data_IF_199594230981
#
_entry.id   IF_199594230981
#
_cell.length_a   1.000
_cell.length_b   1.000
_cell.length_c   1.000
_cell.angle_alpha   90.00
_cell.angle_beta   90.00
_cell.angle_gamma   90.00
#
_symmetry.space_group_name_H-M   'P 1'
#
loop_
_entity.id
_entity.type
_entity.pdbx_description
1 polymer ?
#
# COMPACT_ATOMS: atom_id res chain seq x y z
N UNK A 1 7.63 0.36 -23.18
CA UNK A 1 6.60 1.59 -22.77
C UNK A 1 5.39 1.46 -24.12
N UNK A 2 3.92 1.41 -24.12
CA UNK A 2 3.31 1.96 -24.57
C UNK A 2 3.32 3.38 -24.47
N UNK A 3 3.77 4.11 -25.21
CA UNK A 3 4.10 5.79 -25.36
C UNK A 3 2.76 6.48 -24.63
N UNK A 4 2.04 6.34 -23.55
CA UNK A 4 1.10 7.17 -23.26
C UNK A 4 0.51 6.64 -21.88
N UNK A 5 1.07 7.98 -20.84
CA UNK A 5 0.25 7.78 -19.84
C UNK A 5 -1.19 8.66 -19.20
N UNK A 6 -1.39 9.43 -20.67
CA UNK A 6 -2.89 9.63 -20.73
C UNK A 6 -3.80 8.94 -22.09
N UNK A 7 -4.81 8.36 -21.21
CA UNK A 7 -5.25 7.60 -22.57
C UNK A 7 -6.23 8.47 -23.56
N UNK A 8 -7.10 9.89 -22.73
CA UNK A 8 -7.66 10.69 -23.48
C UNK A 8 -7.16 11.57 -24.38
N UNK A 9 -8.18 12.01 -24.78
CA UNK A 9 -7.85 13.24 -26.15
C UNK A 9 -8.92 14.52 -26.45
N UNK A 10 -7.92 15.35 -26.73
CA UNK A 10 -9.20 16.58 -27.06
C UNK A 10 -9.98 17.12 -25.95
N UNK A 11 -11.27 17.52 -26.28
CA UNK A 11 -12.49 18.25 -25.10
C UNK A 11 -12.91 17.62 -24.30
N UNK A 12 -12.33 16.08 -24.58
CA UNK A 12 -12.63 15.28 -23.26
C UNK A 12 -12.43 15.72 -21.51
N UNK A 13 -13.32 15.29 -20.77
CA UNK A 13 -12.90 16.26 -20.02
C UNK A 13 -11.65 15.21 -19.28
N UNK A 14 -10.98 15.71 -18.16
CA UNK A 14 -9.63 15.03 -17.68
C UNK A 14 -9.56 15.16 -16.05
N UNK A 15 -9.88 16.08 -15.43
CA UNK A 15 -10.15 16.28 -14.46
C UNK A 15 -11.27 17.71 -13.88
N UNK A 16 -11.86 17.29 -12.81
CA UNK A 16 -12.79 17.97 -12.70
C UNK A 16 -12.83 18.06 -11.17
N UNK A 17 -12.46 18.88 -10.70
CA UNK A 17 -11.78 19.08 -9.23
C UNK A 17 -12.11 20.40 -8.70
N UNK A 18 -12.31 20.97 -7.61
CA UNK A 18 -12.84 22.24 -7.02
C UNK A 18 -13.73 23.35 -7.39
N UNK A 19 -14.53 22.28 -8.55
CA UNK A 19 -15.14 23.09 -9.82
C UNK A 19 -14.62 24.11 -10.59
N UNK A 20 -13.57 22.96 -11.15
CA UNK A 20 -12.95 23.46 -12.19
C UNK A 20 -12.41 22.33 -12.94
N UNK A 21 -12.95 21.97 -14.33
CA UNK A 21 -13.06 21.44 -15.33
C UNK A 21 -11.59 21.54 -16.55
N UNK A 22 -11.01 20.72 -16.46
CA UNK A 22 -9.65 20.72 -17.10
C UNK A 22 -9.80 19.19 -18.37
N UNK A 23 -10.01 19.60 -19.54
CA UNK A 23 -10.15 18.81 -20.83
C UNK A 23 -8.38 17.99 -20.86
N UNK A 24 -8.67 17.16 -21.23
CA UNK A 24 -7.56 16.71 -22.19
C UNK A 24 -6.53 17.12 -23.10
N UNK A 25 -6.96 17.75 -23.38
CA UNK A 25 -6.13 19.04 -24.33
C UNK A 25 -5.58 20.04 -23.35
N UNK A 26 -6.10 20.18 -22.62
CA UNK A 26 -5.87 21.71 -21.85
C UNK A 26 -4.49 20.89 -20.23
N UNK A 27 -4.65 19.62 -20.10
CA UNK A 27 -4.28 18.12 -19.06
C UNK A 27 -2.82 18.63 -19.49
N UNK A 28 -3.28 18.08 -20.76
CA UNK A 28 -1.58 17.84 -21.52
C UNK A 28 -0.76 19.27 -21.89
N UNK A 29 -1.30 20.13 -22.25
CA UNK A 29 -0.80 21.64 -22.50
C UNK A 29 -0.10 21.85 -20.99
N UNK A 30 -1.00 21.77 -19.89
CA UNK A 30 -0.96 21.95 -18.46
C UNK A 30 0.49 21.19 -18.09
N UNK A 31 0.84 19.87 -18.43
CA UNK A 31 2.20 18.82 -18.43
C UNK A 31 3.14 19.51 -18.95
N UNK A 32 3.35 20.02 -20.33
CA UNK A 32 4.48 20.62 -21.32
C UNK A 32 4.31 21.85 -20.25
N UNK A 33 3.58 22.94 -19.90
CA UNK A 33 4.00 24.03 -19.20
C UNK A 33 4.86 23.32 -17.78
N UNK A 34 4.63 22.66 -17.39
CA UNK A 34 5.09 22.11 -16.08
C UNK A 34 6.60 21.70 -16.52
N UNK A 35 6.58 21.23 -17.45
CA UNK A 35 8.28 20.73 -17.61
C UNK A 35 9.02 21.73 -17.81
N UNK A 36 8.32 22.96 -18.51
CA UNK A 36 8.81 23.97 -19.26
C UNK A 36 9.41 24.74 -18.54
N UNK A 37 8.53 25.32 -17.14
CA UNK A 37 9.10 25.69 -16.15
C UNK A 37 9.63 24.98 -14.95
N UNK A 38 9.32 23.93 -14.32
CA UNK A 38 9.78 23.16 -13.36
C UNK A 38 10.74 22.39 -13.73
N UNK A 39 12.20 22.94 -13.01
CA UNK A 39 13.29 22.05 -12.62
C UNK A 39 13.21 20.91 -12.05
N UNK A 40 12.80 19.67 -12.18
CA UNK A 40 13.04 18.75 -10.83
C UNK A 40 14.46 18.83 -9.53
N UNK A 41 14.10 18.55 -8.58
CA UNK A 41 15.36 18.84 -7.58
C UNK A 41 16.14 17.49 -7.89
N UNK A 42 17.12 16.87 -6.61
CA UNK A 42 17.81 15.76 -6.94
C UNK A 42 17.19 14.83 -6.27
N UNK A 43 15.76 14.93 -6.29
CA UNK A 43 15.34 13.18 -5.40
C UNK A 43 13.96 13.46 -6.69
N UNK A 44 13.68 14.25 -7.59
CA UNK A 44 12.50 14.34 -8.60
C UNK A 44 11.88 15.72 -8.02
N UNK A 45 10.73 15.76 -8.56
CA UNK A 45 9.88 16.55 -8.30
C UNK A 45 9.02 15.86 -7.05
N UNK A 46 8.30 16.95 -6.19
CA UNK A 46 7.45 16.39 -5.46
C UNK A 46 5.85 16.88 -5.27
N UNK A 47 4.86 15.87 -5.84
CA UNK A 47 3.42 16.23 -5.37
C UNK A 47 2.86 16.15 -4.01
N UNK A 48 3.87 16.43 -3.30
CA UNK A 48 2.95 15.85 -1.31
C UNK A 48 2.26 17.14 -0.85
N UNK A 49 2.80 18.32 -1.54
CA UNK A 49 2.01 19.42 -0.74
C UNK A 49 1.02 20.29 -1.65
N UNK A 50 0.93 19.70 -3.33
CA UNK A 50 0.20 20.89 -4.48
C UNK A 50 -1.56 20.08 -3.77
N UNK A 51 -2.48 20.86 -4.43
CA UNK A 51 -3.53 20.96 -4.70
C UNK A 51 -3.57 19.63 -5.28
N UNK A 52 -5.25 19.29 -5.35
CA UNK A 52 -5.01 17.80 -6.09
C UNK A 52 -4.57 17.89 -7.43
N UNK A 53 -5.47 18.58 -8.48
CA UNK A 53 -5.11 19.01 -10.00
C UNK A 53 -3.35 19.31 -10.00
N UNK A 54 -2.70 20.14 -9.68
CA UNK A 54 -1.70 20.53 -9.56
C UNK A 54 -0.69 19.41 -9.57
N UNK A 55 -1.12 18.08 -8.02
CA UNK A 55 -0.38 17.13 -8.34
C UNK A 55 -0.39 16.28 -9.16
N UNK A 56 -1.66 16.38 -10.18
CA UNK A 56 -1.77 14.87 -11.05
C UNK A 56 -0.90 15.10 -12.00
N UNK A 57 -0.98 16.62 -12.51
CA UNK A 57 -0.27 17.54 -13.37
C UNK A 57 1.53 17.21 -13.46
N UNK A 58 1.80 17.60 -11.56
CA UNK A 58 3.43 16.86 -11.34
C UNK A 58 3.33 15.89 -11.75
N UNK A 59 2.35 14.97 -11.32
CA UNK A 59 2.86 13.20 -11.52
C UNK A 59 2.67 13.12 -13.07
N UNK A 60 1.96 13.82 -13.81
CA UNK A 60 2.17 13.28 -15.25
C UNK A 60 3.27 14.02 -15.61
N UNK A 61 3.65 15.06 -15.66
CA UNK A 61 5.15 15.38 -15.60
C UNK A 61 6.63 14.81 -15.38
N UNK A 62 6.16 14.54 -14.25
CA UNK A 62 7.07 13.27 -13.78
C UNK A 62 7.58 12.44 -14.86
N UNK A 63 6.16 11.57 -14.91
CA UNK A 63 6.32 10.20 -15.77
C UNK A 63 6.47 10.22 -17.10
N UNK A 64 6.33 11.99 -17.91
CA UNK A 64 6.64 12.40 -19.57
C UNK A 64 8.14 12.36 -19.16
N UNK A 65 8.47 13.09 -18.64
CA UNK A 65 10.11 13.16 -18.26
C UNK A 65 11.33 12.02 -18.16
N UNK A 66 10.58 11.20 -17.24
CA UNK A 66 11.02 9.75 -16.93
C UNK A 66 11.95 9.99 -15.85
N UNK A 67 11.85 11.25 -14.81
CA UNK A 67 12.01 11.63 -13.39
C UNK A 67 11.17 11.12 -12.14
N UNK A 68 11.46 10.54 -10.63
CA UNK A 68 10.51 10.38 -10.23
C UNK A 68 10.18 11.11 -9.45
N UNK A 69 8.95 11.41 -8.70
CA UNK A 69 8.17 11.59 -8.34
C UNK A 69 7.60 11.26 -6.91
N UNK A 70 7.67 12.00 -5.55
CA UNK A 70 7.27 11.87 -4.45
C UNK A 70 5.43 12.59 -4.24
N UNK A 71 4.48 11.60 -3.76
CA UNK A 71 3.28 11.32 -3.32
C UNK A 71 2.90 11.16 -1.89
N UNK A 72 3.43 11.69 -0.96
CA UNK A 72 3.78 11.61 0.55
C UNK A 72 3.01 12.39 1.22
N UNK A 73 2.81 11.84 2.63
CA UNK A 73 2.24 13.01 3.60
C UNK A 73 3.05 14.01 4.38
N UNK A 74 2.73 14.95 4.18
CA UNK A 74 4.27 16.03 4.49
C UNK A 74 4.12 15.99 5.74
N UNK A 75 2.97 15.41 6.68
CA UNK A 75 3.18 15.28 8.29
C UNK A 75 3.53 14.61 9.27
N UNK A 76 3.58 13.14 7.70
CA UNK A 76 4.22 11.79 8.12
C UNK A 76 5.40 11.64 7.22
N UNK A 77 6.27 12.34 6.43
CA UNK A 77 7.59 11.74 5.62
C UNK A 77 7.99 11.20 6.15
N UNK A 78 8.25 10.13 5.34
CA UNK A 78 9.32 8.81 5.72
C UNK A 78 11.09 10.08 5.55
N UNK A 79 12.19 9.62 6.44
CA UNK A 79 13.33 10.22 5.93
C UNK A 79 13.92 9.04 4.77
N UNK A 80 13.97 9.74 3.39
CA UNK A 80 14.90 8.97 2.49
C UNK A 80 16.15 9.40 2.53
N UNK A 81 17.08 7.81 2.77
CA UNK A 81 18.97 8.18 2.86
C UNK A 81 19.22 8.23 1.11
N UNK A 82 18.49 7.36 0.26
CA UNK A 82 18.89 7.13 -0.75
C UNK A 82 17.65 6.93 -2.03
N UNK A 83 17.68 7.65 -3.04
CA UNK A 83 17.15 7.42 -3.80
C UNK A 83 17.33 5.96 -5.08
N UNK A 84 16.83 5.34 -5.14
CA UNK A 84 16.79 4.21 -6.02
C UNK A 84 16.90 5.06 -7.55
N UNK A 85 18.09 4.13 -7.98
CA UNK A 85 17.66 5.00 -9.47
C UNK A 85 16.86 4.77 -10.57
N UNK A 86 15.87 3.70 -10.63
CA UNK A 86 14.91 3.06 -11.19
C UNK A 86 13.35 3.74 -11.09
N UNK A 87 13.48 4.75 -9.72
CA UNK A 87 12.47 4.68 -9.10
C UNK A 87 11.30 5.70 -9.67
N UNK A 88 10.22 5.91 -10.38
CA UNK A 88 9.24 6.56 -10.56
C UNK A 88 8.33 7.11 -9.17
N UNK A 89 7.69 6.45 -8.51
CA UNK A 89 6.80 7.03 -7.61
C UNK A 89 7.97 6.71 -6.29
N UNK A 90 7.64 7.82 -5.31
CA UNK A 90 7.68 7.69 -4.03
C UNK A 90 6.83 8.23 -3.33
N UNK A 91 6.46 6.67 -2.71
CA UNK A 91 4.61 7.20 -1.57
C UNK A 91 5.48 6.52 -0.43
N UNK A 92 4.96 6.44 0.95
CA UNK A 92 5.20 5.93 1.80
C UNK A 92 4.04 5.02 2.13
N UNK A 93 4.42 3.87 3.37
CA UNK A 93 3.22 3.28 3.98
C UNK A 93 2.26 4.22 4.69
N UNK A 94 0.87 3.93 5.00
CA UNK A 94 -0.17 4.52 5.71
C UNK A 94 0.34 4.94 7.08
N UNK A 95 1.43 4.64 7.64
CA UNK A 95 1.89 4.96 8.61
C UNK A 95 1.08 4.49 9.89
N UNK A 96 -0.04 3.53 9.46
CA UNK A 96 -0.37 2.54 10.80
C UNK A 96 0.42 2.25 11.95
N UNK A 97 1.37 2.28 11.62
CA UNK A 97 2.82 2.00 12.59
C UNK A 97 3.35 3.33 12.86
N UNK A 98 3.28 4.48 13.40
CA UNK A 98 3.19 5.74 13.67
C UNK A 98 4.20 6.21 13.15
N UNK A 99 5.31 5.85 12.47
CA UNK A 99 6.07 6.14 11.29
C UNK A 99 5.81 6.02 9.71
N UNK A 100 5.39 6.46 9.08
CA UNK A 100 5.84 5.91 7.33
C UNK A 100 6.74 5.47 6.91
N UNK A 101 6.78 3.97 6.61
CA UNK A 101 8.33 3.47 5.63
C UNK A 101 8.28 4.30 4.44
N UNK A 102 9.63 4.42 3.87
CA UNK A 102 9.63 4.87 2.76
C UNK A 102 9.76 3.60 1.52
N UNK A 103 8.79 3.81 0.59
CA UNK A 103 8.69 3.08 -0.58
C UNK A 103 9.18 3.78 -2.27
N UNK A 104 9.55 2.99 -2.94
CA UNK A 104 9.71 3.55 -4.15
C UNK A 104 9.55 2.30 -5.22
N UNK A 105 8.83 2.77 -6.44
CA UNK A 105 8.43 1.99 -7.63
C UNK A 105 9.02 2.22 -8.53
N UNK A 106 8.60 1.42 -9.56
CA UNK A 106 8.96 1.82 -10.93
C UNK A 106 7.76 2.08 -11.64
N UNK A 107 7.47 2.53 -12.75
CA UNK A 107 6.79 3.16 -13.07
C UNK A 107 5.45 2.11 -13.93
N UNK A 108 7.01 0.93 -14.66
CA UNK A 108 6.34 -0.26 -14.77
C UNK A 108 5.38 -1.38 -14.12
N UNK A 109 5.59 -1.13 -12.47
CA UNK A 109 5.46 -2.05 -11.38
C UNK A 109 4.15 -1.71 -10.83
N UNK A 110 3.66 -0.08 -11.38
CA UNK A 110 2.49 0.42 -11.05
C UNK A 110 1.61 0.28 -12.42
N UNK A 111 2.12 0.96 -13.72
CA UNK A 111 0.95 0.77 -15.00
C UNK A 111 0.77 0.01 -15.70
N UNK A 112 1.92 -1.18 -15.14
CA UNK A 112 1.59 -2.60 -16.08
C UNK A 112 0.64 -3.45 -15.12
N UNK A 113 -0.03 -2.62 -14.38
CA UNK A 113 -1.46 -3.15 -13.73
C UNK A 113 -2.53 -3.17 -14.10
N UNK A 114 -2.69 -1.58 -15.02
CA UNK A 114 -4.05 -0.80 -15.10
C UNK A 114 -4.72 -2.24 -16.41
N UNK A 115 -4.18 -2.76 -17.40
CA UNK A 115 -4.81 -3.68 -18.31
C UNK A 115 -5.37 -4.53 -17.47
N UNK A 116 -4.51 -4.85 -16.59
CA UNK A 116 -5.57 -6.40 -15.73
C UNK A 116 -7.17 -5.86 -14.28
N UNK A 117 -6.33 -4.27 -14.26
CA UNK A 117 -7.51 -3.68 -13.34
C UNK A 117 -8.49 -3.04 -13.97
N UNK A 118 -8.69 -2.57 -15.56
CA UNK A 118 -9.41 -2.56 -16.43
C UNK A 118 -10.79 -3.49 -16.36
N UNK A 119 -9.68 -5.02 -16.77
CA UNK A 119 -10.76 -5.89 -17.08
C UNK A 119 -11.71 -6.35 -15.94
N UNK A 120 -11.10 -5.96 -14.66
CA UNK A 120 -11.88 -6.47 -13.83
C UNK A 120 -13.09 -5.05 -13.28
N UNK A 121 -12.30 -4.45 -13.21
CA UNK A 121 -13.33 -3.26 -13.27
C UNK A 121 -14.37 -2.65 -13.92
N UNK A 122 -14.19 -2.84 -15.43
CA UNK A 122 -14.28 -2.42 -16.46
C UNK A 122 -15.00 -0.83 -16.32
N UNK A 123 -13.57 -0.19 -16.33
CA UNK A 123 -13.58 1.39 -16.34
C UNK A 123 -13.50 1.77 -17.77
N UNK A 124 -13.98 2.86 -18.43
CA UNK A 124 -14.24 3.44 -19.63
C UNK A 124 -13.61 4.87 -19.59
N UNK A 125 -13.77 5.14 -20.78
CA UNK A 125 -13.66 6.68 -21.03
C UNK A 125 -14.53 7.69 -20.84
N UNK A 126 -15.67 7.18 -20.64
CA UNK A 126 -17.19 7.91 -20.34
C UNK A 126 -16.72 7.71 -18.92
N UNK A 127 -16.50 6.86 -18.11
CA UNK A 127 -16.40 7.41 -16.62
C UNK A 127 -16.26 8.44 -15.75
N UNK A 128 -16.28 8.83 -14.71
CA UNK A 128 -15.72 9.77 -13.79
C UNK A 128 -15.36 9.24 -12.54
N UNK A 129 -14.26 9.18 -12.25
CA UNK A 129 -13.75 8.59 -11.43
C UNK A 129 -13.76 9.28 -9.72
N UNK A 130 -14.52 9.09 -8.61
CA UNK A 130 -14.68 9.94 -7.52
C UNK A 130 -12.91 10.04 -6.72
N UNK A 131 -12.64 10.78 -6.37
CA UNK A 131 -11.74 11.06 -5.25
C UNK A 131 -11.97 11.04 -3.77
N UNK A 132 -12.01 10.06 -3.44
CA UNK A 132 -12.43 9.66 -1.61
C UNK A 132 -11.52 10.70 -0.81
N UNK A 133 -10.42 11.05 -1.14
CA UNK A 133 -9.86 10.96 -0.10
C UNK A 133 -8.10 11.35 -0.47
N UNK A 134 -6.88 12.26 0.01
CA UNK A 134 -5.57 12.73 -0.17
C UNK A 134 -4.84 11.27 -1.39
N UNK A 135 -4.14 11.89 -2.22
CA UNK A 135 -3.30 11.41 -3.06
C UNK A 135 -2.55 10.64 -2.68
N UNK A 136 -1.85 10.96 -1.29
CA UNK A 136 -0.95 10.22 -0.50
C UNK A 136 -1.24 8.74 -0.28
N UNK A 137 -2.55 8.50 -0.34
CA UNK A 137 -2.96 7.21 0.08
C UNK A 137 -3.30 6.88 -1.09
N UNK A 138 -2.39 5.22 -1.08
CA UNK A 138 -2.01 5.00 -3.12
C UNK A 138 -3.30 4.35 -3.50
N UNK A 139 -4.43 3.76 -2.59
CA UNK A 139 -5.40 3.47 -3.81
C UNK A 139 -5.99 4.58 -4.06
N UNK A 140 -6.03 6.07 -3.43
CA UNK A 140 -6.65 6.72 -4.36
C UNK A 140 -5.72 7.48 -5.61
N UNK A 141 -4.16 7.76 -5.46
CA UNK A 141 -3.20 8.02 -6.14
C UNK A 141 -3.67 7.10 -7.32
N UNK A 142 -3.79 5.75 -7.03
CA UNK A 142 -3.63 4.21 -8.13
C UNK A 142 -5.34 4.56 -9.01
N UNK A 143 -6.33 4.98 -8.51
CA UNK A 143 -7.95 5.30 -8.92
C UNK A 143 -7.51 6.87 -9.92
N UNK A 144 -6.64 7.56 -9.51
CA UNK A 144 -6.54 9.09 -10.49
C UNK A 144 -5.75 8.45 -11.67
N UNK A 145 -4.56 7.87 -11.65
CA UNK A 145 -3.38 7.57 -12.57
C UNK A 145 -4.07 6.37 -13.54
N UNK A 146 -4.57 5.45 -12.60
CA UNK A 146 -5.95 4.52 -13.80
C UNK A 146 -6.87 5.35 -14.32
N UNK A 147 -7.75 6.26 -13.82
CA UNK A 147 -9.04 6.83 -14.40
C UNK A 147 -8.13 7.66 -15.82
N UNK A 148 -7.00 8.22 -15.46
CA UNK A 148 -6.42 9.43 -16.69
C UNK A 148 -5.10 7.88 -17.61
N UNK A 149 -4.95 7.34 -17.06
CA UNK A 149 -4.65 5.92 -18.23
C UNK A 149 -5.88 5.71 -19.11
N UNK A 150 -6.90 5.37 -18.58
CA UNK A 150 -8.18 5.09 -19.04
C UNK A 150 -8.96 6.01 -20.35
N UNK A 151 -8.36 7.27 -20.12
CA UNK A 151 -8.84 8.63 -20.66
C UNK A 151 -10.41 8.90 -20.17
N UNK A 152 -10.97 8.72 -18.74
CA UNK A 152 -12.13 8.60 -18.09
C UNK A 152 -11.32 10.39 -17.01
N UNK A 153 -12.67 10.80 -16.61
CA UNK A 153 -12.04 12.08 -16.03
C UNK A 153 -12.27 11.63 -14.43
N UNK A 154 -11.67 12.36 -13.87
CA UNK A 154 -10.74 12.08 -12.32
C UNK A 154 -11.74 13.39 -11.47
N UNK A 155 -12.63 13.39 -10.79
CA UNK A 155 -13.57 13.69 -9.98
C UNK A 155 -13.44 14.38 -8.63
N UNK A 156 -14.15 15.22 -7.92
CA UNK A 156 -14.24 15.17 -6.38
C UNK A 156 -15.74 15.98 -6.13
N UNK A 157 -16.13 15.41 -7.48
CA UNK A 157 -17.84 15.77 -7.19
C UNK A 157 -18.68 14.31 -7.35
N UNK A 158 -19.28 14.37 -5.98
CA UNK A 158 -20.19 12.52 -6.27
C UNK A 158 -21.31 12.87 -6.71
N UNK A 159 -21.80 14.31 -7.46
CA UNK A 159 -23.60 14.17 -7.82
C UNK A 159 -23.37 13.73 -9.40
N UNK A 160 -21.94 13.68 -9.76
CA UNK A 160 -21.76 12.88 -11.36
C UNK A 160 -20.68 12.26 -11.24
N UNK A 161 -20.08 11.33 -10.31
CA UNK A 161 -19.35 10.28 -10.32
C UNK A 161 -20.20 8.73 -11.00
N UNK A 162 -19.57 8.32 -11.56
CA UNK A 162 -19.69 6.67 -11.98
C UNK A 162 -18.96 5.75 -11.79
N UNK A 163 -17.68 5.69 -10.87
CA UNK A 163 -16.99 5.21 -10.22
C UNK A 163 -16.66 5.81 -8.88
N UNK A 164 -16.27 4.84 -7.80
CA UNK A 164 -15.82 4.96 -6.88
C UNK A 164 -14.35 4.31 -6.39
N UNK A 165 -13.81 4.50 -6.00
CA UNK A 165 -12.78 3.92 -5.27
C UNK A 165 -12.52 4.62 -3.86
N UNK A 166 -12.86 3.48 -3.03
CA UNK A 166 -13.14 4.06 -1.64
C UNK A 166 -12.78 2.53 -0.62
N UNK A 167 -12.65 2.88 0.46
CA UNK A 167 -12.66 2.07 1.47
C UNK A 167 -14.02 1.81 2.25
N UNK A 168 -14.74 0.49 2.53
CA UNK A 168 -16.24 0.06 2.90
C UNK A 168 -16.63 1.36 4.20
N UNK A 169 -15.85 1.66 5.06
CA UNK A 169 -16.49 3.10 5.84
C UNK A 169 -17.14 3.75 4.84
N UNK A 170 -16.60 4.47 4.03
CA UNK A 170 -16.35 5.58 2.89
C UNK A 170 -17.79 5.27 2.07
N UNK A 171 -17.46 4.29 1.86
CA UNK A 171 -18.79 3.73 0.59
C UNK A 171 -19.93 3.83 0.98
N UNK A 172 -19.89 3.30 2.27
CA UNK A 172 -21.16 3.69 2.94
C UNK A 172 -22.03 5.19 2.96
N UNK A 173 -21.12 6.02 3.40
CA UNK A 173 -21.70 7.71 3.02
C UNK A 173 -21.96 7.93 1.53
N UNK A 174 -20.72 7.70 0.40
CA UNK A 174 -20.94 8.48 -0.72
C UNK A 174 -21.85 7.86 -1.45
N UNK A 175 -22.41 6.15 -1.61
CA UNK A 175 -23.66 6.07 -2.50
C UNK A 175 -24.59 6.89 -2.26
N UNK A 176 -25.11 7.53 -0.54
CA UNK A 176 -26.00 8.15 -0.61
C UNK A 176 -25.83 9.47 -1.26
N UNK A 177 -24.59 10.31 -1.31
CA UNK A 177 -24.40 11.47 -2.33
C UNK A 177 -24.13 11.60 -3.48
N UNK A 178 -23.65 10.10 -4.49
CA UNK A 178 -23.50 9.76 -5.85
C UNK A 178 -24.63 8.99 -6.29
N UNK A 179 -25.23 9.95 -7.51
CA UNK A 179 -26.48 9.04 -7.65
C UNK A 179 -26.54 8.43 -8.86
N UNK A 180 -25.23 9.12 -9.40
CA UNK A 180 -24.97 8.08 -10.91
C UNK A 180 -24.01 7.07 -10.86
N UNK A 181 -23.45 7.06 -9.27
CA UNK A 181 -22.82 5.64 -9.31
C UNK A 181 -23.22 4.65 -9.77
N UNK A 182 -22.30 3.50 -10.40
CA UNK A 182 -22.44 2.74 -11.25
C UNK A 182 -21.65 1.64 -10.88
N UNK A 183 -20.18 1.84 -10.51
CA UNK A 183 -19.78 0.73 -9.68
C UNK A 183 -18.68 1.21 -8.91
N UNK A 184 -18.73 0.63 -7.85
CA UNK A 184 -17.61 0.53 -6.13
C UNK A 184 -16.45 0.03 -6.11
N UNK A 185 -15.03 0.47 -6.60
CA UNK A 185 -14.21 -0.27 -5.66
C UNK A 185 -13.73 -0.05 -4.63
N UNK A 186 -13.46 -1.48 -3.84
CA UNK A 186 -13.28 -1.22 -2.79
C UNK A 186 -11.93 -2.52 -2.19
N UNK A 187 -11.33 -1.42 -0.97
CA UNK A 187 -9.79 -2.35 -0.84
C UNK A 187 -9.37 -2.33 0.64
N UNK A 188 -8.53 -2.25 1.09
CA UNK A 188 -7.60 -1.82 2.48
C UNK A 188 -8.24 -2.26 3.44
N UNK A 189 -9.45 -2.58 3.69
CA UNK A 189 -9.75 -3.50 4.55
C UNK A 189 -11.27 -4.43 4.20
N UNK A 190 -11.75 -5.50 4.24
CA UNK A 190 -12.51 -6.64 4.37
C UNK A 190 -14.06 -6.31 3.95
N UNK A 191 -14.51 -6.29 3.10
CA UNK A 191 -16.22 -5.72 2.87
C UNK A 191 -17.45 -5.99 3.98
N UNK A 192 -17.56 -4.69 4.94
CA UNK A 192 -18.25 -5.23 5.77
C UNK A 192 -20.50 -5.37 4.93
N UNK A 193 -20.93 -5.99 5.65
CA UNK A 193 -22.35 -6.14 5.26
C UNK A 193 -22.90 -5.01 5.55
N UNK A 194 -22.61 -3.98 5.54
CA UNK A 194 -23.44 -3.00 5.83
C UNK A 194 -23.32 -2.06 4.73
N UNK A 195 -21.93 -2.13 4.51
CA UNK A 195 -21.42 -1.30 3.11
C UNK A 195 -21.50 -1.50 1.78
N UNK A 196 -21.95 -3.39 2.04
CA UNK A 196 -22.46 -4.20 0.59
C UNK A 196 -24.30 -3.69 0.68
N UNK A 197 -24.62 -3.57 1.67
CA UNK A 197 -25.89 -3.80 1.50
C UNK A 197 -26.26 -2.41 1.05
N UNK A 198 -25.69 -1.40 1.76
CA UNK A 198 -25.77 0.11 1.05
C UNK A 198 -25.73 0.21 -0.66
N UNK A 199 -24.31 -0.47 -1.16
CA UNK A 199 -24.17 -0.39 -2.12
C UNK A 199 -24.66 -1.94 -2.66
N UNK A 200 -26.35 -2.08 -2.67
CA UNK A 200 -26.51 -3.21 -3.82
C UNK A 200 -27.01 -2.71 -4.90
N UNK A 201 -26.97 -1.77 -5.45
CA UNK A 201 -27.25 -1.98 -6.57
C UNK A 201 -26.23 -1.10 -7.29
N UNK A 202 -25.07 -1.17 -7.58
CA UNK A 202 -23.79 -1.46 -7.66
C UNK A 202 -23.33 -2.48 -8.24
N UNK A 203 -21.99 -2.19 -9.13
CA UNK A 203 -21.05 -3.58 -9.28
C UNK A 203 -20.43 -3.11 -8.43
N UNK A 204 -19.72 -3.90 -7.65
CA UNK A 204 -18.98 -3.99 -6.23
C UNK A 204 -17.91 -4.91 -6.90
N UNK A 205 -16.53 -4.30 -6.75
CA UNK A 205 -15.34 -4.89 -7.04
C UNK A 205 -14.71 -4.16 -5.89
N UNK A 206 -13.95 -5.78 -5.47
CA UNK A 206 -13.28 -5.61 -3.93
C UNK A 206 -12.09 -6.04 -4.91
N UNK A 207 -10.87 -5.48 -4.53
CA UNK A 207 -9.27 -5.98 -4.87
C UNK A 207 -8.51 -5.97 -3.33
N UNK A 208 -7.99 -7.19 -3.44
CA UNK A 208 -6.71 -7.14 -2.01
C UNK A 208 -5.12 -7.01 -2.42
N UNK A 209 -4.50 -6.33 -1.52
CA UNK A 209 -3.17 -5.54 -2.13
C UNK A 209 -2.74 -4.95 -0.56
N UNK A 210 -1.29 -5.22 -0.38
CA UNK A 210 -0.82 -3.90 -0.26
C UNK A 210 0.01 -2.62 -0.65
N UNK A 211 0.72 -1.68 0.31
CA UNK A 211 1.20 -0.77 -0.07
C UNK A 211 2.85 -1.31 -0.65
N UNK A 212 3.66 -2.46 -0.61
CA UNK A 212 4.23 -3.11 -0.83
C UNK A 212 4.14 -3.73 -2.50
N UNK A 213 3.29 -4.64 -2.23
CA UNK A 213 2.92 -5.31 -3.47
C UNK A 213 2.04 -5.17 -4.54
N UNK A 214 0.92 -3.91 -4.46
CA UNK A 214 0.18 -3.22 -5.50
C UNK A 214 -1.33 -4.63 -5.29
N UNK A 215 -1.74 -4.93 -6.35
CA UNK A 215 -2.60 -5.47 -6.40
C UNK A 215 -2.21 -6.64 -6.26
N UNK A 216 -2.85 -8.03 -5.37
CA UNK A 216 -2.65 -9.54 -5.41
C UNK A 216 -3.67 -10.30 -5.90
N UNK A 217 -4.55 -9.98 -5.61
CA UNK A 217 -5.84 -10.54 -5.92
C UNK A 217 -7.37 -9.51 -5.95
N UNK A 218 -8.73 -9.84 -6.86
CA UNK A 218 -9.63 -9.44 -6.74
C UNK A 218 -10.66 -10.30 -7.08
N UNK A 219 -11.96 -9.61 -7.30
CA UNK A 219 -13.25 -10.15 -7.02
C UNK A 219 -14.23 -9.74 -7.73
N UNK A 220 -15.33 -9.66 -8.44
CA UNK A 220 -16.75 -8.93 -8.37
C UNK A 220 -17.67 -9.53 -7.42
N UNK A 221 -18.28 -8.73 -6.47
CA UNK A 221 -19.17 -9.27 -5.24
C UNK A 221 -20.44 -9.25 -5.38
N UNK A 222 -20.88 -10.77 -5.06
CA UNK A 222 -20.43 -11.51 -4.76
C UNK A 222 -19.80 -12.73 -5.38
N UNK A 223 -18.68 -12.91 -4.98
CA UNK A 223 -17.87 -13.50 -6.42
C UNK A 223 -16.18 -14.34 -4.97
N UNK A 224 -15.24 -15.09 -5.78
CA UNK A 224 -14.35 -15.68 -5.19
C UNK A 224 -13.20 -14.41 -5.30
N UNK A 225 -13.07 -14.46 -4.41
CA UNK A 225 -11.34 -13.69 -4.56
C UNK A 225 -10.49 -14.40 -5.15
N UNK A 226 -10.03 -13.78 -6.31
CA UNK A 226 -8.89 -15.12 -6.93
C UNK A 226 -7.49 -14.11 -7.57
N UNK A 227 -6.47 -14.41 -7.67
CA UNK A 227 -5.38 -13.69 -7.65
C UNK A 227 -5.31 -13.21 -9.14
N UNK A 228 -4.73 -12.29 -9.18
CA UNK A 228 -4.14 -12.03 -10.69
C UNK A 228 -3.51 -12.74 -11.51
N UNK A 229 -3.60 -13.12 -12.83
CA UNK A 229 -2.73 -13.92 -13.51
C UNK A 229 -1.41 -13.17 -13.63
N UNK A 230 -0.90 -12.28 -13.52
CA UNK A 230 0.54 -12.15 -13.00
C UNK A 230 1.30 -12.28 -11.72
N UNK A 231 0.32 -12.71 -10.64
CA UNK A 231 0.89 -12.61 -9.29
C UNK A 231 0.34 -14.15 -9.15
N UNK A 232 2.16 -14.64 -8.63
CA UNK A 232 1.85 -16.02 -7.82
C UNK A 232 2.01 -16.10 -6.45
N UNK A 233 1.64 -16.71 -5.49
CA UNK A 233 1.43 -16.92 -4.52
C UNK A 233 1.28 -18.44 -3.44
N UNK A 234 1.98 -18.26 -2.59
CA UNK A 234 1.95 -19.54 -1.84
C UNK A 234 1.95 -19.67 -0.38
N UNK A 235 1.54 -20.49 0.54
CA UNK A 235 0.88 -20.28 1.87
C UNK A 235 2.22 -20.82 2.68
N UNK A 236 3.09 -20.60 3.45
CA UNK A 236 3.88 -20.72 4.23
C UNK A 236 3.93 -20.88 5.50
N UNK A 237 3.87 -21.75 6.50
CA UNK A 237 3.10 -21.52 7.81
C UNK A 237 1.68 -20.90 7.98
N UNK A 238 1.31 -20.92 7.17
CA UNK A 238 -0.12 -19.88 7.40
C UNK A 238 -0.27 -18.64 6.50
N UNK A 239 1.38 -18.07 6.30
CA UNK A 239 1.12 -17.19 6.08
C UNK A 239 1.15 -16.60 4.28
N UNK A 240 1.02 -15.53 3.81
CA UNK A 240 0.83 -15.57 2.47
C UNK A 240 2.08 -14.80 2.19
N UNK A 241 2.72 -15.57 0.97
CA UNK A 241 4.16 -15.14 0.33
C UNK A 241 3.03 -14.91 -1.67
N UNK A 242 3.89 -13.84 -1.94
CA UNK A 242 3.29 -13.64 -3.28
C UNK A 242 4.51 -13.08 -3.52
N UNK A 243 4.76 -13.66 -5.39
CA UNK A 243 5.40 -13.21 -6.39
C UNK A 243 4.81 -12.48 -7.08
N UNK A 244 5.39 -10.89 -7.69
CA UNK A 244 4.29 -10.19 -8.64
C UNK A 244 5.10 -9.13 -8.93
N UNK A 245 4.88 -8.66 -9.71
CA UNK A 245 5.86 -7.73 -11.01
C UNK A 245 5.33 -6.64 -10.33
N UNK A 246 3.85 -6.16 -9.50
CA UNK A 246 4.04 -4.79 -8.95
C UNK A 246 4.37 -4.60 -7.20
N UNK A 247 5.62 -5.00 -6.95
CA UNK A 247 6.46 -5.01 -5.62
C UNK A 247 7.12 -3.91 -5.70
N UNK A 248 7.34 -3.27 -5.05
CA UNK A 248 8.20 -1.79 -5.14
C UNK A 248 9.73 -2.43 -4.75
N UNK A 249 10.38 -1.44 -5.22
CA UNK A 249 11.89 -1.70 -5.28
C UNK A 249 12.53 -2.13 -4.45
N UNK A 250 13.42 -2.72 -4.20
CA UNK A 250 14.06 -3.83 -3.18
C UNK A 250 13.37 -5.00 -2.61
N UNK A 251 12.24 -4.84 -3.32
CA UNK A 251 11.48 -6.20 -2.78
C UNK A 251 11.93 -8.03 -2.31
N UNK A 252 12.09 -8.44 -1.94
CA UNK A 252 12.34 -10.11 -2.34
C UNK A 252 11.80 -10.54 -3.46
N UNK A 253 11.83 -11.36 -4.34
CA UNK A 253 11.08 -12.20 -5.47
C UNK A 253 10.27 -12.65 -4.29
N UNK A 254 9.88 -13.09 -3.62
CA UNK A 254 8.53 -13.88 -2.73
C UNK A 254 8.94 -12.72 -1.54
N UNK A 255 7.66 -12.05 -1.32
CA UNK A 255 7.45 -11.51 -0.64
C UNK A 255 6.11 -11.46 0.76
N UNK A 256 6.63 -11.51 1.74
CA UNK A 256 5.22 -12.07 2.84
C UNK A 256 4.45 -11.23 3.02
N UNK A 257 3.17 -10.53 2.33
CA UNK A 257 2.31 -10.08 3.23
C UNK A 257 2.19 -10.08 4.54
N UNK A 258 2.71 -11.01 5.21
CA UNK A 258 2.27 -10.83 6.89
C UNK A 258 0.57 -11.27 6.95
N UNK A 259 -0.35 -11.52 6.14
CA UNK A 259 -1.83 -11.98 6.43
C UNK A 259 -1.85 -13.84 6.38
N UNK A 260 -2.86 -14.25 7.60
CA UNK A 260 -3.06 -15.64 7.02
C UNK A 260 -3.72 -15.96 6.05
N UNK A 261 -3.28 -17.10 5.64
CA UNK A 261 -4.70 -17.28 4.00
C UNK A 261 -4.29 -18.66 3.45
N UNK A 262 -5.27 -19.14 3.13
CA UNK A 262 -5.87 -20.42 2.14
C UNK A 262 -5.53 -20.36 0.85
N UNK A 263 -5.16 -20.70 -0.10
CA UNK A 263 -5.08 -21.01 -1.54
C UNK A 263 -5.60 -21.90 -1.80
N UNK A 264 -6.77 -21.80 -2.24
CA UNK A 264 -7.67 -23.24 -3.06
C UNK A 264 -7.87 -22.94 -4.70
N UNK A 265 -8.33 -24.09 -4.95
CA UNK A 265 -8.22 -24.27 -6.17
C UNK A 265 -9.06 -23.03 -7.59
N UNK A 266 -8.27 -23.18 -8.53
CA UNK A 266 -8.33 -21.80 -9.44
C UNK A 266 -8.40 -20.54 -9.07
N UNK A 267 -7.01 -20.37 -8.14
CA UNK A 267 -6.46 -19.07 -8.09
C UNK A 267 -7.19 -19.19 -6.84
N UNK A 268 -8.20 -19.31 -6.18
CA UNK A 268 -9.02 -18.45 -4.96
C UNK A 268 -8.08 -18.68 -3.84
N UNK A 269 -8.07 -16.98 -3.63
CA UNK A 269 -7.28 -16.73 -2.18
C UNK A 269 -8.49 -16.24 -0.58
N UNK A 270 -8.65 -17.11 -0.12
CA UNK A 270 -9.29 -17.00 1.25
C UNK A 270 -8.21 -16.23 2.75
N UNK A 271 -8.66 -14.76 2.32
CA UNK A 271 -7.38 -13.99 4.02
C UNK A 271 -8.60 -14.06 4.75
N UNK A 272 -7.72 -15.14 5.86
CA UNK A 272 -8.25 -15.76 7.15
C UNK A 272 -7.43 -13.79 8.15
N UNK A 273 -7.26 -12.75 7.69
CA UNK A 273 -7.42 -12.00 8.53
C UNK A 273 -5.38 -12.03 8.66
N UNK A 274 -5.19 -11.25 10.24
CA UNK A 274 -3.48 -11.04 9.86
C UNK A 274 -2.99 -12.52 11.52
N UNK A 275 -1.90 -12.86 10.89
CA UNK A 275 -1.63 -13.65 11.42
C UNK A 275 -0.43 -13.70 12.52
N UNK A 276 -0.32 -14.52 13.60
CA UNK A 276 0.44 -14.31 14.95
C UNK A 276 1.72 -13.42 15.01
N UNK A 277 2.06 -13.81 13.76
CA UNK A 277 3.58 -12.92 13.14
C UNK A 277 3.12 -11.21 13.78
N UNK A 278 1.45 -10.94 13.30
CA UNK A 278 1.36 -9.82 13.71
C UNK A 278 0.64 -9.18 14.85
N UNK A 279 1.78 -8.20 15.48
CA UNK A 279 1.61 -7.64 16.85
C UNK A 279 0.48 -6.28 16.61
N UNK A 280 -0.63 -6.14 17.12
CA UNK A 280 -1.48 -4.93 16.91
C UNK A 280 -1.21 -4.17 17.83
N UNK A 281 -0.37 -3.31 17.46
CA UNK A 281 0.40 -1.64 18.67
C UNK A 281 -0.49 -1.07 19.01
N UNK A 282 -1.51 -0.68 19.54
CA UNK A 282 -2.68 0.47 19.48
C UNK A 282 -3.05 1.15 18.32
N UNK A 283 -3.68 0.12 17.32
CA UNK A 283 -4.08 0.13 16.15
C UNK A 283 -2.78 -0.15 15.28
N UNK A 284 -2.03 -0.30 15.19
CA UNK A 284 -0.23 -0.16 14.53
C UNK A 284 -0.44 -1.73 14.12
N UNK A 285 -0.41 -2.16 13.35
CA UNK A 285 0.19 -3.51 12.68
C UNK A 285 1.92 -3.39 12.67
N UNK A 286 2.64 -4.19 13.76
CA UNK A 286 3.66 -4.59 13.32
C UNK A 286 3.98 -6.04 13.30
N UNK A 287 4.90 -6.09 12.08
CA UNK A 287 4.80 -7.34 11.55
C UNK A 287 6.58 -7.95 12.82
N UNK A 288 6.20 -9.20 13.02
CA UNK A 288 7.58 -9.59 14.03
C UNK A 288 8.86 -10.33 13.17
N UNK A 289 8.78 -10.93 11.87
CA UNK A 289 9.89 -10.50 10.72
C UNK A 289 10.42 -9.55 10.49
N UNK A 290 9.77 -8.37 10.50
CA UNK A 290 10.32 -7.28 10.15
C UNK A 290 10.79 -6.80 11.05
N UNK A 291 10.51 -6.85 12.14
CA UNK A 291 11.29 -6.32 13.51
C UNK A 291 12.28 -7.06 13.78
N UNK A 292 12.41 -8.56 13.75
CA UNK A 292 13.77 -9.73 13.83
C UNK A 292 15.00 -9.65 12.36
N UNK A 293 14.09 -9.34 11.72
CA UNK A 293 15.05 -8.99 10.61
C UNK A 293 15.94 -7.57 10.90
N UNK A 294 15.45 -6.75 10.96
CA UNK A 294 16.32 -4.98 11.73
C UNK A 294 17.38 -5.54 13.07
N UNK A 295 17.10 -6.44 13.76
CA UNK A 295 17.11 -6.45 14.50
C UNK A 295 18.41 -7.51 14.93
N UNK A 296 18.20 -8.75 13.86
CA UNK A 296 19.62 -9.30 13.44
C UNK A 296 20.71 -8.99 11.98
N UNK A 297 19.91 -7.54 11.79
CA UNK A 297 21.16 -6.62 11.14
C UNK A 297 21.89 -6.08 12.01
N UNK A 298 21.92 -6.07 13.47
CA UNK A 298 22.46 -4.81 14.12
C UNK A 298 23.48 -6.03 14.97
N UNK A 299 25.07 -5.68 14.36
CA UNK A 299 26.77 -6.22 14.96
C UNK A 299 26.34 -6.72 16.09
N UNK A 300 26.85 -7.78 16.54
CA UNK A 300 26.47 -8.05 17.63
C UNK A 300 25.19 -9.09 17.89
N UNK A 301 23.94 -8.79 17.36
CA UNK A 301 23.12 -9.98 17.19
C UNK A 301 23.21 -11.03 16.52
N UNK A 302 23.03 -12.48 17.48
CA UNK A 302 23.31 -13.39 16.68
C UNK A 302 22.07 -14.20 16.22
N UNK A 303 21.06 -13.76 16.88
CA UNK A 303 19.71 -14.02 16.66
C UNK A 303 18.91 -13.22 17.39
N UNK A 304 17.51 -13.09 16.53
CA UNK A 304 16.50 -12.22 17.23
C UNK A 304 14.74 -13.38 17.17
N UNK A 305 13.84 -13.12 17.86
CA UNK A 305 12.48 -13.35 17.94
C UNK A 305 11.51 -12.38 18.49
N UNK A 306 10.64 -12.40 18.12
CA UNK A 306 9.67 -11.28 18.14
C UNK A 306 8.01 -11.70 18.03
N UNK A 307 7.29 -11.65 19.58
CA UNK A 307 6.13 -11.68 19.55
C UNK A 307 5.18 -10.67 19.91
N UNK A 308 3.95 -10.72 19.68
CA UNK A 308 2.93 -9.91 20.59
C UNK A 308 2.76 -10.00 22.15
N UNK A 309 2.49 -9.39 23.08
CA UNK A 309 2.51 -9.57 24.24
C UNK A 309 1.41 -8.54 24.40
N UNK A 310 0.36 -9.15 25.76
CA UNK A 310 -0.46 -8.20 25.99
C UNK A 310 -0.36 -7.17 26.80
N UNK A 311 -0.92 -6.09 26.29
CA UNK A 311 -0.62 -4.19 26.98
C UNK A 311 -2.20 -3.84 26.92
N UNK A 312 -2.03 -3.41 28.17
CA UNK A 312 -3.44 -2.69 29.22
C UNK A 312 -3.66 -1.52 28.43
N UNK A 313 -3.03 -0.65 27.79
CA UNK A 313 -2.90 0.69 27.47
C UNK A 313 -3.52 0.21 25.43
N UNK A 314 -2.42 -0.39 25.11
CA UNK A 314 -2.08 -0.70 23.52
C UNK A 314 -2.65 -2.02 23.06
N UNK A 315 -3.98 -2.61 23.56
CA UNK A 315 -3.85 -4.44 23.20
C UNK A 315 -2.43 -5.31 22.90
N UNK A 316 -1.60 -5.29 22.51
CA UNK A 316 -0.57 -5.57 22.50
C UNK A 316 0.69 -4.49 22.01
N UNK A 317 1.88 -5.49 22.58
CA UNK A 317 3.22 -4.55 22.47
C UNK A 317 4.19 -5.62 21.93
N UNK A 318 5.12 -4.88 21.65
CA UNK A 318 6.42 -5.95 20.84
C UNK A 318 7.25 -6.63 22.44
N UNK A 319 7.48 -7.46 21.54
CA UNK A 319 8.37 -7.89 22.68
C UNK A 319 9.34 -8.98 22.11
N UNK A 320 10.42 -8.51 22.36
CA UNK A 320 11.66 -8.98 21.96
C UNK A 320 12.96 -10.29 22.81
N UNK A 321 13.35 -11.80 22.24
CA UNK A 321 14.02 -12.29 22.66
C UNK A 321 15.37 -12.22 22.11
N UNK A 322 16.30 -11.57 22.22
CA UNK A 322 17.89 -11.57 21.47
C UNK A 322 18.86 -12.32 21.79
N UNK A 323 19.39 -13.27 21.03
CA UNK A 323 20.79 -13.76 21.47
C UNK A 323 22.04 -13.00 20.97
N UNK A 324 22.60 -12.81 21.68
CA UNK A 324 23.82 -11.53 21.62
C UNK A 324 24.87 -12.64 21.98
N UNK A 325 26.43 -11.61 21.09
CA UNK A 325 27.84 -11.76 21.20
C UNK A 325 28.60 -10.81 21.57
N UNK A 326 28.96 -10.26 22.53
CA UNK A 326 30.14 -9.36 22.51
C UNK A 326 29.47 -7.90 22.90
N UNK A 327 27.92 -7.98 23.03
CA UNK A 327 27.16 -6.69 23.03
C UNK A 327 26.19 -6.84 23.84
N UNK A 328 25.29 -6.13 24.98
CA UNK A 328 24.50 -5.94 25.78
C UNK A 328 23.43 -5.38 24.54
N UNK A 329 21.88 -5.89 25.86
CA UNK A 329 20.35 -5.60 25.18
C UNK A 329 20.24 -4.33 25.21
N UNK A 330 21.05 -3.34 26.21
CA UNK A 330 20.65 -2.20 26.10
C UNK A 330 21.25 -1.32 24.89
N UNK A 331 22.36 -1.70 24.22
CA UNK A 331 22.83 -1.23 22.73
C UNK A 331 22.32 -1.44 22.00
N UNK A 332 21.89 -2.92 21.85
CA UNK A 332 20.55 -3.47 20.75
C UNK A 332 19.50 -2.35 21.12
N UNK A 333 18.93 -2.56 21.97
CA UNK A 333 17.89 -1.28 22.00
C UNK A 333 18.15 0.08 21.62
N UNK A 334 18.84 0.29 21.62
CA UNK A 334 19.69 1.79 21.56
C UNK A 334 19.79 2.35 20.24
N UNK A 335 20.43 1.18 19.36
CA UNK A 335 20.66 1.49 17.48
C UNK A 335 18.99 0.85 17.06
N UNK A 336 18.44 -0.35 17.40
CA UNK A 336 17.02 0.00 16.80
C UNK A 336 16.25 0.93 16.86
N UNK A 337 16.49 1.82 18.29
CA UNK A 337 15.12 3.16 18.15
C UNK A 337 15.04 3.99 17.08
N UNK A 338 16.99 3.95 16.20
CA UNK A 338 17.21 4.59 14.47
C UNK A 338 16.42 3.79 13.98
N UNK A 339 16.41 2.28 14.15
CA UNK A 339 16.10 1.61 12.75
C UNK A 339 14.16 0.83 12.84
N UNK A 340 13.81 1.10 13.61
CA UNK A 340 12.25 0.73 14.07
C UNK A 340 11.84 2.14 14.15
N UNK A 341 9.96 2.12 13.50
CA UNK A 341 9.17 2.67 14.22
C UNK A 341 9.37 2.64 15.48
N UNK A 342 8.13 3.55 16.25
CA UNK A 342 7.98 3.70 17.53
C UNK A 342 7.43 2.61 18.37
N UNK A 343 6.50 1.84 17.67
CA UNK A 343 5.33 1.03 18.12
C UNK A 343 5.85 -0.43 17.61
N UNK A 344 6.55 -0.38 16.72
CA UNK A 344 7.88 -1.37 16.27
C UNK A 344 9.11 -2.03 17.32
N UNK A 345 9.49 -0.56 17.99
CA UNK A 345 10.17 -1.20 18.91
C UNK A 345 9.34 -2.15 20.28
N UNK A 346 10.53 -2.93 20.30
CA UNK A 346 9.90 -3.39 21.74
C UNK A 346 10.13 -3.07 22.77
N UNK A 347 9.25 -3.36 23.84
CA UNK A 347 8.84 -3.02 25.29
C UNK A 347 9.48 -3.57 26.08
N UNK A 348 9.65 -4.43 25.70
CA UNK A 348 9.97 -5.74 26.73
C UNK A 348 11.45 -6.43 26.12
N UNK A 349 12.44 -6.71 26.89
CA UNK A 349 13.81 -7.48 25.81
C UNK A 349 14.22 -8.37 27.04
N UNK A 350 14.34 -9.48 26.53
CA UNK A 350 14.97 -10.70 27.29
C UNK A 350 16.22 -11.35 26.21
N UNK A 351 16.98 -11.22 27.33
CA UNK A 351 18.54 -11.93 26.44
C UNK A 351 18.24 -13.10 26.81
N UNK A 352 18.74 -14.43 25.82
CA UNK A 352 18.76 -15.73 25.94
C UNK A 352 20.03 -15.98 25.37
N UNK A 353 20.57 -16.98 26.25
CA UNK A 353 21.96 -18.15 25.66
C UNK A 353 21.45 -18.72 24.30
N UNK A 354 20.19 -19.01 23.47
CA UNK A 354 19.53 -19.79 22.78
C UNK A 354 18.51 -19.35 22.93
N UNK A 355 18.00 -19.22 21.25
CA UNK A 355 16.36 -19.24 21.08
C UNK A 355 15.40 -20.53 21.01
N UNK A 356 14.74 -20.58 21.42
CA UNK A 356 13.90 -21.91 21.52
C UNK A 356 13.22 -22.23 20.05
N UNK A 357 14.05 -23.48 19.40
CA UNK A 357 13.53 -23.69 18.22
C UNK A 357 12.99 -24.63 18.45
N UNK A 358 11.81 -25.16 17.12
CA UNK A 358 10.89 -26.16 16.66
C UNK A 358 12.31 -27.21 16.06
N UNK A 359 11.79 -28.85 16.10
CA UNK A 359 12.50 -29.92 15.35
C UNK A 359 12.95 -29.22 14.28
N UNK A 360 12.31 -28.35 13.45
CA UNK A 360 12.75 -27.87 12.16
C UNK A 360 13.50 -26.58 12.03
N UNK A 361 14.33 -26.19 13.11
CA UNK A 361 14.72 -25.41 13.12
C UNK A 361 14.52 -23.87 12.79
N UNK A 362 13.55 -23.81 13.14
CA UNK A 362 12.49 -22.44 12.93
C UNK A 362 12.01 -21.94 14.58
N UNK A 363 12.23 -20.77 15.02
CA UNK A 363 11.57 -20.42 16.23
C UNK A 363 10.49 -20.36 16.92
N UNK A 364 10.54 -21.21 17.60
CA UNK A 364 9.18 -22.11 18.86
C UNK A 364 8.61 -20.68 19.23
N UNK A 365 7.41 -20.15 18.73
CA UNK A 365 7.36 -18.89 19.20
C UNK A 365 5.85 -18.82 20.40
N UNK A 366 5.63 -20.32 20.27
CA UNK A 366 5.17 -20.50 21.86
C UNK A 366 5.45 -20.65 22.91
N UNK A 367 7.13 -21.36 22.79
CA UNK A 367 7.74 -21.28 23.72
C UNK A 367 8.28 -20.06 24.28
N UNK A 368 8.44 -19.11 23.35
CA UNK A 368 8.92 -17.73 23.96
C UNK A 368 7.78 -16.53 24.30
N UNK A 369 6.15 -17.21 24.38
CA UNK A 369 5.62 -16.80 25.18
C UNK A 369 5.76 -17.03 26.79
N UNK A 370 6.49 -17.99 27.33
CA UNK A 370 6.58 -18.03 28.47
C UNK A 370 8.34 -17.41 29.02
N UNK A 371 8.79 -17.46 28.07
CA UNK A 371 10.66 -16.38 28.26
C UNK A 371 9.90 -15.11 28.79
N UNK A 372 9.36 -14.89 27.99
CA UNK A 372 8.62 -13.26 27.69
C UNK A 372 7.22 -13.42 28.37
N UNK A 373 7.01 -14.36 29.27
CA UNK A 373 5.73 -13.76 30.42
C UNK A 373 6.16 -13.27 31.36
#
# INVERSE_FOLDING_TARGET
MPDRELGGYGDAPALDIGGQTLTYAELDRAVDRWIDRSEPGPAGYDASTLPIAEALVCVCAAARRGVPVAVEDPAARPVRTARPDSAFLLVATSGSTGRPRPLARTAASWYDSFPAFTAITGVTATDRVLLTGPLHATMHLFGALHALWRGACVTDDPRHATVVHAVPAVLREVVRTAPELRTAVIAGIAPDPGALAAARHLRVVEYYGSSEVSLVAARRVPGPLRLLDEVDAEIRDGLLFVRSPYTVLGAPEWFCVGDLAVLGDDRELEVRGRGEAVINVGGTTVVAEDVERVLGGIDGVVAAAVIGSAHAVFGETVAAAVQLDGIEVEDVRRRARGLLSREAIPRRWVRVGELPTTTAGKVARGRLKDLLA
#
